data_IF_840345293671
#
_entry.id   IF_840345293671
#
_cell.length_a   1.000
_cell.length_b   1.000
_cell.length_c   1.000
_cell.angle_alpha   90.00
_cell.angle_beta   90.00
_cell.angle_gamma   90.00
#
_symmetry.space_group_name_H-M   'P 1'
#
loop_
_entity.id
_entity.type
_entity.pdbx_description
1 polymer ?
#
# COMPACT_ATOMS: atom_id res chain seq x y z
N UNK A 1 -3.79 -19.30 29.47
CA UNK A 1 -3.13 -18.07 28.82
C UNK A 1 -3.64 -18.02 27.29
N UNK A 2 -4.11 -16.97 27.58
CA UNK A 2 -4.67 -16.67 25.45
C UNK A 2 -3.26 -17.00 24.79
N UNK A 3 -3.28 -17.53 23.91
CA UNK A 3 -2.16 -16.77 23.15
C UNK A 3 -2.36 -15.72 22.73
N UNK A 4 -1.04 -14.87 22.89
CA UNK A 4 -0.87 -13.00 22.24
C UNK A 4 -0.58 -13.57 20.78
N UNK A 5 -1.40 -12.76 19.75
CA UNK A 5 -1.31 -12.84 18.49
C UNK A 5 0.18 -12.36 18.24
N UNK A 6 0.69 -13.19 17.35
CA UNK A 6 1.77 -13.20 16.67
C UNK A 6 2.14 -11.85 16.37
N UNK A 7 3.15 -11.01 16.38
CA UNK A 7 2.99 -9.83 16.03
C UNK A 7 3.45 -10.34 13.85
N UNK A 8 2.69 -10.04 12.99
CA UNK A 8 2.28 -10.49 11.97
C UNK A 8 3.34 -9.40 11.39
N UNK A 9 4.41 -9.89 11.31
CA UNK A 9 5.81 -9.41 11.05
C UNK A 9 6.07 -8.38 10.33
N UNK A 10 6.11 -7.26 11.76
CA UNK A 10 6.05 -6.00 11.57
C UNK A 10 6.61 -5.15 10.15
N UNK A 11 6.25 -5.06 9.20
CA UNK A 11 6.32 -4.28 8.65
C UNK A 11 6.64 -2.99 8.54
N UNK A 12 6.70 -2.21 9.59
CA UNK A 12 7.45 -1.17 10.37
C UNK A 12 9.38 -1.24 9.80
N UNK A 13 8.78 -0.31 8.71
CA UNK A 13 9.10 0.86 8.43
C UNK A 13 8.67 1.26 7.10
N UNK A 14 8.14 0.30 6.44
CA UNK A 14 7.77 0.84 4.64
C UNK A 14 6.63 2.21 4.92
N UNK A 15 6.36 3.22 5.76
CA UNK A 15 5.52 4.01 6.13
C UNK A 15 4.36 4.07 5.43
N UNK A 16 3.57 2.54 5.63
CA UNK A 16 2.44 2.12 5.25
C UNK A 16 1.56 2.76 5.72
N UNK A 17 1.64 3.24 7.05
CA UNK A 17 0.59 4.38 7.25
C UNK A 17 0.50 5.61 7.39
N UNK A 18 1.16 6.35 5.57
CA UNK A 18 1.28 6.72 5.26
C UNK A 18 0.79 6.73 3.91
N UNK A 19 -0.49 7.53 3.36
CA UNK A 19 -0.89 7.43 2.20
C UNK A 19 -0.27 8.33 0.98
N UNK A 20 0.91 9.44 1.89
CA UNK A 20 1.48 10.22 0.82
C UNK A 20 2.22 9.46 -0.01
N UNK A 21 2.22 9.73 -1.59
CA UNK A 21 3.04 9.44 -2.29
C UNK A 21 3.62 10.57 -3.54
N UNK A 22 4.82 10.84 -3.63
CA UNK A 22 5.21 11.98 -4.30
C UNK A 22 6.95 11.65 -4.87
N UNK A 23 6.57 11.77 -6.09
CA UNK A 23 5.57 12.25 -7.06
C UNK A 23 4.93 10.61 -7.58
N UNK A 24 3.30 11.29 -7.46
CA UNK A 24 2.39 10.31 -7.95
C UNK A 24 2.38 10.18 -9.29
N UNK A 25 3.27 8.90 -10.25
CA UNK A 25 3.07 8.72 -11.27
C UNK A 25 2.76 7.83 -12.00
N UNK A 26 2.02 7.34 -12.61
CA UNK A 26 1.40 5.73 -13.26
C UNK A 26 2.33 4.63 -12.58
N UNK A 27 3.76 5.00 -13.10
CA UNK A 27 4.52 4.08 -12.75
C UNK A 27 4.90 3.73 -11.63
N UNK A 28 4.87 4.79 -11.02
CA UNK A 28 5.18 4.50 -9.44
C UNK A 28 3.46 3.77 -8.99
N UNK A 29 2.33 4.09 -9.45
CA UNK A 29 1.29 4.36 -8.79
C UNK A 29 1.30 1.93 -8.82
N UNK A 30 1.53 1.72 -10.45
CA UNK A 30 1.67 0.24 -10.38
C UNK A 30 2.69 -0.77 -9.47
N UNK A 31 3.78 0.29 -9.31
CA UNK A 31 5.15 -0.77 -8.43
C UNK A 31 4.04 -0.57 -6.96
N UNK A 32 3.55 0.01 -6.79
CA UNK A 32 2.97 0.12 -5.32
C UNK A 32 1.63 -0.85 -5.56
N UNK A 33 1.17 -0.66 -6.10
CA UNK A 33 -0.11 -2.02 -6.25
C UNK A 33 1.20 -3.77 -6.33
N UNK A 34 1.34 -3.59 -7.18
CA UNK A 34 2.62 -4.70 -7.41
C UNK A 34 3.00 -5.37 -6.04
N UNK A 35 3.48 -4.26 -5.54
CA UNK A 35 4.37 -4.51 -3.95
C UNK A 35 3.38 -4.63 -2.96
N UNK A 36 2.81 -4.10 -2.64
CA UNK A 36 1.67 -3.69 -1.50
C UNK A 36 0.28 -4.74 -2.34
N UNK A 37 0.74 -5.60 -2.76
CA UNK A 37 -0.77 -6.49 -3.18
C UNK A 37 -0.99 -7.68 -1.77
N UNK A 38 -0.07 -8.37 -1.40
CA UNK A 38 -0.50 -9.19 0.12
C UNK A 38 -0.62 -8.37 0.83
N UNK A 39 -1.01 -6.94 1.44
CA UNK A 39 -1.20 -6.58 2.53
C UNK A 39 -2.61 -6.72 3.09
N UNK A 40 -2.87 -7.11 4.19
CA UNK A 40 -4.19 -7.39 4.83
C UNK A 40 -4.27 -6.83 6.35
N UNK A 41 -5.10 -5.94 6.47
CA UNK A 41 -5.98 -5.30 5.17
C UNK A 41 -4.92 -4.51 4.59
N UNK A 42 -5.45 -4.13 2.96
CA UNK A 42 -4.51 -2.85 1.97
C UNK A 42 -4.24 -1.86 2.93
N UNK A 43 -2.91 -1.65 2.77
CA UNK A 43 -2.57 -0.78 3.57
C UNK A 43 -2.96 0.93 2.60
N UNK A 44 -2.96 1.98 3.46
CA UNK A 44 -3.00 3.15 2.76
C UNK A 44 -2.46 3.29 1.41
N UNK A 45 -1.15 3.07 1.42
CA UNK A 45 -0.23 3.41 -0.28
C UNK A 45 -1.08 3.02 -1.17
N UNK A 46 -1.23 1.31 -0.68
CA UNK A 46 -2.06 0.43 -2.03
C UNK A 46 -3.48 1.38 -2.57
N UNK A 47 -4.10 1.82 -1.80
CA UNK A 47 -5.25 2.47 -2.08
C UNK A 47 -5.22 3.54 -2.44
N UNK A 48 -4.63 4.20 -2.42
CA UNK A 48 -3.99 6.12 -2.91
C UNK A 48 -3.30 5.63 -4.47
N UNK A 49 -2.84 4.44 -4.40
CA UNK A 49 -1.96 4.32 -5.93
C UNK A 49 -3.30 3.58 -6.11
N UNK A 50 -3.72 2.57 -6.30
CA UNK A 50 -5.32 2.00 -7.31
C UNK A 50 -6.38 3.51 -7.31
N UNK A 51 -6.16 3.42 -6.47
CA UNK A 51 -7.57 4.88 -6.88
C UNK A 51 -6.76 5.61 -7.58
N UNK A 52 -5.05 6.34 -8.07
CA UNK A 52 -4.92 7.22 -8.49
C UNK A 52 -5.18 6.47 -10.06
N UNK A 53 -4.73 4.65 -10.23
CA UNK A 53 -5.10 3.94 -11.51
C UNK A 53 -6.44 3.61 -11.86
N UNK A 54 -7.01 4.14 -11.36
CA UNK A 54 -8.67 3.88 -11.11
C UNK A 54 -9.48 4.99 -12.33
N UNK A 55 -9.09 6.20 -11.21
CA UNK A 55 -9.25 7.63 -11.95
C UNK A 55 -8.63 8.00 -13.16
N UNK A 56 -7.27 7.52 -13.85
CA UNK A 56 -6.68 8.08 -14.83
C UNK A 56 -6.39 7.32 -15.51
N UNK A 57 -7.15 6.11 -16.54
CA UNK A 57 -6.56 5.16 -17.01
C UNK A 57 -6.48 5.72 -18.23
N UNK A 58 -5.81 6.80 -18.63
CA UNK A 58 -5.26 7.36 -20.04
C UNK A 58 -3.85 7.71 -20.17
N UNK A 59 -3.85 8.48 -19.09
CA UNK A 59 -1.60 9.09 -18.76
C UNK A 59 -1.16 7.82 -19.24
#
# INVERSE_FOLDING_TARGET
MTPQPIPQHSWINDDCQNSWIYPLTRARAEGITKIHAPCTPPCPRFETARKYLDQDPTQ
#
